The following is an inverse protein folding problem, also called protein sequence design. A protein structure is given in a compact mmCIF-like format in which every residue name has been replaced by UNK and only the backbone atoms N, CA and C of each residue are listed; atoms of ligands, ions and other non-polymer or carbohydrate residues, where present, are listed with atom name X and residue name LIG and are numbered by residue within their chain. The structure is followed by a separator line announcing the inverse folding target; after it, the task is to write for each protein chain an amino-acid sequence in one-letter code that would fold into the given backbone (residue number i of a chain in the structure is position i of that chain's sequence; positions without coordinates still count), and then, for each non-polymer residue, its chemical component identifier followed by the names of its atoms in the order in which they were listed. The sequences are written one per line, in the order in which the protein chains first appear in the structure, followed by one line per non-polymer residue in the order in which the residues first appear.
data_IF_858272172354
#
_entry.id   IF_858272172354
#
_cell.length_a   1.000
_cell.length_b   1.000
_cell.length_c   1.000
_cell.angle_alpha   90.00
_cell.angle_beta   90.00
_cell.angle_gamma   90.00
#
_symmetry.space_group_name_H-M   'P 1'
#
loop_
_entity.id
_entity.type
_entity.pdbx_description
1 polymer ?
#
# COMPACT_ATOMS: atom_id res chain seq x y z
N UNK A 1 -66.50 44.04 16.84
CA UNK A 1 -65.38 43.63 16.22
C UNK A 1 -63.78 43.87 17.33
N UNK A 2 -64.10 45.03 18.11
CA UNK A 2 -63.19 44.51 19.22
C UNK A 2 -62.80 43.67 20.03
N UNK A 3 -63.53 42.56 20.12
CA UNK A 3 -63.66 41.40 20.90
C UNK A 3 -63.03 40.10 20.19
N UNK A 4 -63.30 40.14 18.89
CA UNK A 4 -62.67 38.75 18.61
C UNK A 4 -61.48 39.02 17.95
N UNK A 5 -60.83 40.34 17.66
CA UNK A 5 -59.33 39.99 17.74
C UNK A 5 -58.54 39.93 19.02
N UNK A 6 -58.90 39.74 20.08
CA UNK A 6 -58.54 40.06 21.32
C UNK A 6 -58.30 38.21 21.54
N UNK A 7 -59.21 37.43 20.70
CA UNK A 7 -59.39 35.94 20.92
C UNK A 7 -58.51 35.14 20.27
N UNK A 8 -58.27 35.76 19.24
CA UNK A 8 -57.38 35.66 17.69
C UNK A 8 -55.64 36.05 18.90
N UNK A 9 -55.59 36.63 18.76
CA UNK A 9 -54.19 37.26 19.91
C UNK A 9 -54.01 36.20 21.08
N UNK A 10 -54.95 36.02 21.79
CA UNK A 10 -54.52 35.07 22.58
C UNK A 10 -54.60 33.79 22.19
N UNK A 11 -55.09 33.21 21.05
CA UNK A 11 -54.77 31.68 20.72
C UNK A 11 -53.25 31.60 19.51
N UNK A 12 -53.13 32.50 19.37
CA UNK A 12 -51.82 32.76 18.71
C UNK A 12 -50.72 32.61 19.81
N UNK A 13 -51.07 33.37 20.95
CA UNK A 13 -49.99 33.60 21.83
C UNK A 13 -50.34 32.20 22.79
N UNK A 14 -50.83 31.68 22.63
CA UNK A 14 -51.14 30.26 23.49
C UNK A 14 -50.46 29.05 22.42
N UNK A 15 -50.64 29.20 21.08
CA UNK A 15 -49.79 28.46 20.50
C UNK A 15 -48.41 28.56 20.28
N UNK A 16 -48.00 30.12 21.13
CA UNK A 16 -46.27 30.34 21.08
C UNK A 16 -45.84 30.13 22.52
N UNK A 17 -46.81 29.55 23.67
CA UNK A 17 -46.34 29.66 24.74
C UNK A 17 -46.69 28.63 25.44
N UNK A 18 -46.71 27.08 24.87
CA UNK A 18 -47.11 25.91 25.83
C UNK A 18 -46.20 24.83 25.21
N UNK A 19 -44.91 24.99 24.55
CA UNK A 19 -43.99 23.65 24.30
C UNK A 19 -42.87 24.99 24.05
N UNK A 20 -41.97 24.68 25.61
CA UNK A 20 -40.72 25.35 25.58
C UNK A 20 -40.03 26.61 25.32
N UNK A 21 -39.90 27.28 25.92
CA UNK A 21 -38.41 28.30 26.54
C UNK A 21 -38.75 29.23 25.60
N UNK A 22 -39.37 29.50 24.02
CA UNK A 22 -39.01 30.24 23.19
C UNK A 22 -39.51 31.92 23.40
N UNK A 23 -38.79 33.18 23.40
CA UNK A 23 -39.43 34.33 23.67
C UNK A 23 -39.93 34.46 22.05
N UNK A 24 -40.80 35.78 22.06
CA UNK A 24 -41.62 35.78 21.67
C UNK A 24 -41.82 37.73 21.96
N UNK A 25 -42.26 38.18 20.28
CA UNK A 25 -42.35 39.27 20.35
C UNK A 25 -43.27 39.69 19.09
N UNK A 26 -44.23 40.93 19.55
CA UNK A 26 -45.07 41.35 18.58
C UNK A 26 -45.14 42.78 18.47
N UNK A 27 -45.07 43.44 17.36
CA UNK A 27 -44.34 44.62 16.51
C UNK A 27 -45.92 45.11 15.99
N UNK A 28 -46.88 46.11 16.79
CA UNK A 28 -47.71 47.12 15.64
C UNK A 28 -47.25 48.13 15.48
N UNK A 29 -47.49 48.41 14.11
CA UNK A 29 -46.81 49.44 12.73
C UNK A 29 -47.80 50.04 13.59
N UNK A 30 -48.84 50.43 13.65
CA UNK A 30 -49.67 51.68 13.49
C UNK A 30 -49.40 52.61 15.24
N UNK A 31 -48.60 52.15 16.03
CA UNK A 31 -48.34 52.83 17.38
C UNK A 31 -47.08 53.07 16.99
N UNK A 32 -46.06 52.43 16.59
CA UNK A 32 -44.41 51.99 17.01
C UNK A 32 -44.26 51.18 17.97
N UNK A 33 -45.44 50.01 18.39
CA UNK A 33 -45.18 49.49 19.68
C UNK A 33 -44.72 48.36 19.40
N UNK A 34 -43.60 47.48 20.28
CA UNK A 34 -43.24 46.04 20.38
C UNK A 34 -43.65 46.05 21.99
N UNK A 35 -44.30 44.46 21.88
CA UNK A 35 -44.36 44.02 23.42
C UNK A 35 -43.86 42.07 23.05
N UNK A 36 -42.72 42.15 23.94
CA UNK A 36 -42.12 41.11 24.19
C UNK A 36 -42.57 40.36 25.19
N UNK A 37 -42.65 38.84 24.93
CA UNK A 37 -42.78 38.22 26.60
C UNK A 37 -42.28 38.31 27.48
N UNK A 38 -42.66 37.71 28.72
CA UNK A 38 -42.03 38.00 29.95
C UNK A 38 -40.59 36.88 30.17
N UNK A 39 -39.92 38.09 30.68
CA UNK A 39 -38.21 37.46 30.63
C UNK A 39 -36.95 37.52 29.67
N UNK A 40 -38.04 37.78 28.49
CA UNK A 40 -37.21 38.37 27.35
C UNK A 40 -35.86 38.85 27.63
N UNK A 41 -35.08 39.90 28.40
CA UNK A 41 -34.07 40.05 28.78
C UNK A 41 -33.32 39.00 29.53
N UNK A 42 -33.78 38.00 29.75
CA UNK A 42 -32.87 36.78 30.36
C UNK A 42 -32.29 35.87 29.65
N UNK A 43 -32.42 35.85 28.02
CA UNK A 43 -31.85 35.87 26.70
C UNK A 43 -30.80 35.96 26.64
N UNK A 44 -30.67 37.63 27.06
CA UNK A 44 -29.04 38.17 26.91
C UNK A 44 -28.63 38.36 28.13
N UNK A 45 -29.33 37.83 29.11
CA UNK A 45 -28.46 37.43 30.44
C UNK A 45 -28.77 38.77 31.14
N UNK A 46 -29.50 39.77 31.13
CA UNK A 46 -30.22 41.06 31.74
C UNK A 46 -30.86 40.69 32.69
N UNK A 47 -31.20 41.17 33.72
CA UNK A 47 -32.37 41.45 34.94
C UNK A 47 -33.82 41.91 34.25
N UNK A 48 -34.47 42.22 34.61
CA UNK A 48 -35.99 42.47 34.19
C UNK A 48 -35.92 44.02 34.73
N UNK A 49 -36.33 44.67 33.80
CA UNK A 49 -36.34 46.01 33.68
C UNK A 49 -35.01 46.34 33.31
N UNK A 50 -34.11 45.79 33.44
CA UNK A 50 -32.35 46.66 32.82
C UNK A 50 -32.37 47.30 31.17
N UNK A 51 -33.21 46.52 30.62
CA UNK A 51 -32.95 47.09 29.01
C UNK A 51 -34.84 47.46 28.72
N UNK A 52 -34.59 48.52 27.96
CA UNK A 52 -35.93 49.08 26.99
C UNK A 52 -36.33 48.30 26.29
N UNK A 53 -38.09 48.03 26.31
CA UNK A 53 -38.36 47.14 25.66
C UNK A 53 -38.96 47.89 23.89
N UNK A 54 -37.90 48.70 23.48
CA UNK A 54 -37.62 49.41 22.15
C UNK A 54 -37.36 48.59 20.97
N UNK A 55 -37.76 48.18 19.73
CA UNK A 55 -37.15 47.95 18.58
C UNK A 55 -35.78 48.17 18.62
N UNK A 56 -35.44 49.32 18.56
CA UNK A 56 -34.38 49.90 18.75
C UNK A 56 -33.42 49.44 19.33
N UNK A 57 -33.42 48.82 21.26
CA UNK A 57 -32.62 48.15 22.03
C UNK A 57 -31.97 46.97 21.40
N UNK A 58 -33.08 46.10 20.84
CA UNK A 58 -32.54 44.86 20.03
C UNK A 58 -31.91 44.79 19.25
N UNK A 59 -31.79 46.05 18.14
CA UNK A 59 -30.48 46.04 17.66
C UNK A 59 -29.61 46.55 18.11
N UNK A 60 -29.38 47.45 18.98
CA UNK A 60 -28.04 47.72 19.74
C UNK A 60 -27.12 46.19 19.90
N UNK A 61 -27.72 45.28 20.36
CA UNK A 61 -27.15 44.12 20.47
C UNK A 61 -26.52 43.04 19.59
N UNK A 62 -27.30 43.23 18.67
CA UNK A 62 -26.91 42.66 17.08
C UNK A 62 -25.77 43.34 17.39
N UNK A 63 -24.35 41.39 16.42
CA UNK A 63 -22.98 42.11 16.17
C UNK A 63 -23.49 43.04 14.57
N UNK A 64 -21.99 44.26 14.06
CA UNK A 64 -22.37 44.89 12.91
C UNK A 64 -22.07 44.22 12.03
N UNK A 65 -21.73 42.90 11.64
CA UNK A 65 -21.53 42.00 11.15
C UNK A 65 -22.97 41.61 9.84
N UNK A 66 -24.12 41.22 10.97
CA UNK A 66 -25.65 40.96 10.46
C UNK A 66 -26.33 41.53 10.55
N UNK A 67 -26.29 43.01 11.13
CA UNK A 67 -26.97 44.06 11.31
C UNK A 67 -27.37 44.09 9.15
N UNK A 68 -26.97 44.23 8.50
CA UNK A 68 -27.30 43.96 6.99
C UNK A 68 -28.24 42.79 6.42
N UNK A 69 -28.15 41.50 6.88
CA UNK A 69 -29.25 40.62 6.97
C UNK A 69 -30.40 41.12 7.17
N UNK A 70 -30.26 41.33 8.72
CA UNK A 70 -31.55 41.59 9.35
C UNK A 70 -32.78 43.01 8.27
N UNK A 71 -31.45 43.86 8.26
CA UNK A 71 -32.24 44.80 7.11
C UNK A 71 -33.35 44.37 6.01
N UNK A 72 -31.92 43.76 5.41
CA UNK A 72 -32.56 42.82 3.98
C UNK A 72 -33.98 41.88 4.13
N UNK A 73 -33.56 41.34 5.70
CA UNK A 73 -35.09 40.26 5.91
C UNK A 73 -35.90 41.16 6.68
N UNK A 74 -35.97 42.42 7.13
CA UNK A 74 -37.10 43.39 7.51
C UNK A 74 -37.53 44.08 5.80
N UNK A 75 -36.89 44.06 5.05
CA UNK A 75 -37.44 44.64 4.10
C UNK A 75 -38.17 43.75 3.18
N UNK A 76 -37.86 42.27 3.18
CA UNK A 76 -38.53 41.27 2.62
C UNK A 76 -40.10 41.01 3.09
N UNK A 77 -40.53 41.53 3.91
CA UNK A 77 -41.71 41.61 4.57
C UNK A 77 -42.70 41.98 4.33
N UNK A 78 -41.93 43.24 3.01
CA UNK A 78 -42.92 43.87 1.94
C UNK A 78 -43.88 42.76 1.31
N UNK A 79 -43.11 41.60 0.99
CA UNK A 79 -43.40 40.90 -0.36
C UNK A 79 -43.53 39.51 0.31
N UNK A 80 -43.08 39.03 1.27
CA UNK A 80 -42.81 37.37 1.82
C UNK A 80 -44.13 37.73 3.48
N UNK A 81 -44.66 36.73 3.65
CA UNK A 81 -45.59 36.93 5.23
C UNK A 81 -44.57 35.90 5.81
N UNK A 82 -43.76 35.42 6.34
CA UNK A 82 -42.94 34.61 6.50
C UNK A 82 -41.56 34.46 6.00
N UNK A 83 -40.61 35.01 7.22
CA UNK A 83 -39.15 34.32 6.69
C UNK A 83 -38.20 34.10 8.34
N UNK A 84 -37.22 33.43 7.91
CA UNK A 84 -36.08 33.31 9.56
C UNK A 84 -34.69 33.73 8.78
N UNK A 85 -34.19 34.62 10.11
CA UNK A 85 -32.42 34.24 10.00
C UNK A 85 -32.38 34.10 11.41
N UNK A 86 -30.91 33.25 11.18
CA UNK A 86 -29.42 33.08 12.34
C UNK A 86 -28.66 34.41 12.30
N UNK A 87 -28.37 35.00 13.66
CA UNK A 87 -27.03 36.24 14.23
C UNK A 87 -26.93 35.80 15.12
N UNK A 88 -25.74 37.01 15.39
CA UNK A 88 -25.26 36.66 16.84
C UNK A 88 -25.69 38.10 17.61
N UNK A 89 -26.05 37.89 18.49
CA UNK A 89 -26.42 39.10 19.67
C UNK A 89 -25.31 39.14 21.29
N UNK A 90 -25.14 40.49 21.50
CA UNK A 90 -23.87 40.36 22.29
C UNK A 90 -24.84 40.24 24.08
N UNK A 91 -24.25 38.89 24.43
CA UNK A 91 -24.55 39.13 25.77
C UNK A 91 -24.17 39.98 27.38
N UNK A 92 -24.77 40.09 28.15
CA UNK A 92 -24.25 40.97 29.03
C UNK A 92 -23.05 40.91 29.33
N UNK A 93 -22.61 39.08 29.53
CA UNK A 93 -21.21 39.46 29.92
C UNK A 93 -20.51 39.32 28.99
N UNK A 94 -20.21 40.01 27.40
CA UNK A 94 -19.62 39.99 26.65
C UNK A 94 -19.44 39.06 25.85
N UNK A 95 -19.97 38.14 25.60
CA UNK A 95 -19.94 36.79 25.41
C UNK A 95 -20.89 37.03 24.12
N UNK A 96 -20.76 36.79 23.11
CA UNK A 96 -22.12 36.06 21.52
C UNK A 96 -22.84 35.14 21.80
N UNK A 97 -24.07 35.39 21.65
CA UNK A 97 -24.75 34.26 21.35
C UNK A 97 -25.79 33.95 20.40
N UNK A 98 -25.61 33.03 19.44
CA UNK A 98 -26.30 32.80 18.24
C UNK A 98 -27.80 32.49 18.46
N UNK A 99 -28.83 33.73 17.80
CA UNK A 99 -30.02 33.42 17.60
C UNK A 99 -30.42 33.31 16.65
N UNK A 100 -31.48 32.14 16.27
CA UNK A 100 -32.60 31.89 14.95
C UNK A 100 -33.81 32.71 15.33
N UNK A 101 -33.69 34.12 14.83
CA UNK A 101 -35.12 34.71 14.48
C UNK A 101 -36.37 34.02 13.48
N UNK A 102 -37.47 33.80 13.93
CA UNK A 102 -38.71 33.33 12.94
C UNK A 102 -39.44 34.19 12.97
N UNK A 103 -40.20 35.06 11.89
CA UNK A 103 -40.89 36.15 12.07
C UNK A 103 -41.69 35.67 10.76
N UNK A 104 -43.39 36.18 11.01
CA UNK A 104 -44.18 36.16 10.34
C UNK A 104 -45.51 37.40 10.41
N UNK A 105 -45.72 37.55 9.14
CA UNK A 105 -47.01 38.68 9.35
C UNK A 105 -48.18 38.47 9.47
N UNK A 106 -48.43 38.57 10.81
CA UNK A 106 -50.39 38.43 11.47
C UNK A 106 -50.94 39.36 10.21
N UNK A 107 -50.77 40.34 10.15
CA UNK A 107 -51.96 41.29 9.26
C UNK A 107 -50.90 42.41 8.46
N UNK A 108 -51.98 42.89 7.45
CA UNK A 108 -51.61 43.77 6.35
C UNK A 108 -52.80 44.72 6.42
N UNK A 109 -52.22 46.10 5.64
CA UNK A 109 -53.22 47.14 5.71
C UNK A 109 -53.93 47.04 3.69
N UNK A 110 -54.70 47.83 4.26
CA UNK A 110 -55.35 47.41 2.35
C UNK A 110 -54.21 48.20 1.68
N UNK A 111 -52.98 48.34 2.10
CA UNK A 111 -52.18 48.37 0.71
C UNK A 111 -50.91 47.40 0.72
N UNK A 112 -51.56 46.53 1.42
CA UNK A 112 -50.38 45.49 1.40
C UNK A 112 -48.95 45.57 2.51
N UNK A 113 -49.17 46.74 3.21
CA UNK A 113 -47.83 46.85 3.88
C UNK A 113 -48.07 46.08 5.38
N UNK A 114 -47.42 45.25 5.99
CA UNK A 114 -47.48 44.41 7.29
C UNK A 114 -47.71 45.54 8.62
N UNK A 115 -48.94 45.14 8.82
CA UNK A 115 -49.48 46.25 10.53
C UNK A 115 -49.12 45.35 11.37
N UNK A 116 -49.27 43.99 11.77
CA UNK A 116 -48.70 43.06 12.65
C UNK A 116 -47.90 42.17 12.51
N UNK A 117 -47.04 42.17 13.08
CA UNK A 117 -45.27 41.21 12.63
C UNK A 117 -45.79 40.00 14.54
N UNK A 118 -45.56 39.08 14.31
CA UNK A 118 -45.19 38.43 15.45
C UNK A 118 -43.50 37.56 14.88
N UNK A 119 -42.64 37.81 15.78
CA UNK A 119 -41.34 37.06 15.94
C UNK A 119 -41.34 36.36 17.10
N UNK A 120 -40.53 34.79 16.97
CA UNK A 120 -39.63 34.21 18.05
C UNK A 120 -38.53 34.12 17.67
N UNK A 121 -37.64 34.33 19.08
CA UNK A 121 -36.07 33.97 19.24
C UNK A 121 -35.65 32.76 19.77
N UNK A 122 -34.72 32.33 19.34
CA UNK A 122 -34.26 30.71 19.81
C UNK A 122 -33.01 31.04 19.99
N UNK A 123 -32.35 30.42 21.26
CA UNK A 123 -30.85 30.46 21.73
C UNK A 123 -30.66 29.12 20.51
N UNK A 124 -29.65 29.33 19.79
CA UNK A 124 -28.79 27.93 19.14
C UNK A 124 -27.48 28.01 18.71
N UNK A 125 -26.82 28.64 20.09
CA UNK A 125 -25.32 28.77 20.02
C UNK A 125 -24.58 27.33 20.60
N UNK A 126 -26.03 26.28 20.98
CA UNK A 126 -25.12 25.14 21.79
C UNK A 126 -25.49 24.41 20.03
N UNK A 127 -26.46 24.65 19.32
CA UNK A 127 -26.61 23.81 18.04
C UNK A 127 -25.94 24.41 17.38
N UNK A 128 -25.38 25.28 17.32
CA UNK A 128 -24.38 25.69 16.39
C UNK A 128 -22.99 25.44 16.19
N UNK A 129 -22.39 25.43 17.70
CA UNK A 129 -22.00 25.07 18.14
C UNK A 129 -20.92 23.27 17.83
N UNK A 130 -22.20 22.49 18.57
CA UNK A 130 -22.43 21.25 18.05
C UNK A 130 -22.45 20.87 16.24
N UNK A 131 -23.44 21.76 15.58
CA UNK A 131 -23.11 21.56 14.16
C UNK A 131 -21.62 21.60 13.26
N UNK A 132 -20.87 22.86 13.83
CA UNK A 132 -19.55 23.31 13.13
C UNK A 132 -18.79 21.84 13.77
N UNK A 133 -18.61 21.82 14.97
CA UNK A 133 -17.93 20.11 15.75
C UNK A 133 -18.09 19.18 14.71
N UNK A 134 -19.46 18.84 14.27
CA UNK A 134 -19.99 17.67 13.23
C UNK A 134 -19.09 18.13 12.01
N UNK A 135 -19.32 18.86 11.39
CA UNK A 135 -19.12 19.26 10.34
C UNK A 135 -17.27 19.23 10.18
N UNK A 136 -16.14 19.18 10.77
CA UNK A 136 -15.14 19.75 11.12
C UNK A 136 -14.73 18.04 11.34
N UNK A 137 -15.66 17.58 12.59
CA UNK A 137 -15.46 16.03 12.78
C UNK A 137 -15.39 15.12 11.36
N UNK A 138 -16.75 15.45 10.19
CA UNK A 138 -16.68 14.82 9.20
C UNK A 138 -15.51 15.06 8.20
N UNK A 139 -14.91 16.15 7.56
CA UNK A 139 -13.71 16.22 7.51
C UNK A 139 -13.27 15.45 7.58
N UNK A 140 -12.52 15.98 9.03
CA UNK A 140 -11.49 14.65 9.64
C UNK A 140 -11.64 13.41 9.12
N UNK A 141 -12.58 12.93 9.71
CA UNK A 141 -12.94 11.63 9.14
C UNK A 141 -12.79 11.26 7.31
N UNK A 142 -12.98 11.80 6.67
CA UNK A 142 -12.69 12.04 5.08
C UNK A 142 -11.08 11.65 5.21
N UNK A 143 -10.73 12.58 5.24
CA UNK A 143 -8.92 12.73 5.54
C UNK A 143 -8.51 11.58 5.94
N UNK A 144 -8.91 11.17 7.36
CA UNK A 144 -8.25 10.08 7.53
C UNK A 144 -8.48 8.76 7.16
N UNK A 145 -9.82 8.80 6.97
CA UNK A 145 -10.26 7.19 5.77
C UNK A 145 -9.36 7.60 4.39
N UNK A 146 -9.19 8.68 3.72
CA UNK A 146 -8.30 8.49 2.51
C UNK A 146 -7.14 8.28 2.73
N UNK A 147 -6.05 8.68 3.80
CA UNK A 147 -4.93 8.00 4.44
C UNK A 147 -4.83 6.51 4.67
N UNK A 148 -6.07 6.36 4.88
CA UNK A 148 -6.17 4.69 5.55
C UNK A 148 -6.15 3.73 4.18
N UNK A 149 -7.16 4.08 3.23
CA UNK A 149 -7.00 3.53 2.19
C UNK A 149 -6.09 3.70 0.98
N UNK A 150 -5.26 4.48 0.67
CA UNK A 150 -4.22 4.91 0.37
C UNK A 150 -3.11 4.02 0.86
N UNK A 151 -2.42 4.01 2.13
CA UNK A 151 -1.82 3.21 3.38
C UNK A 151 -1.83 1.44 3.23
N UNK A 152 -3.07 1.05 3.03
CA UNK A 152 -4.19 -0.13 2.76
C UNK A 152 -3.68 -0.69 1.40
N UNK A 153 -3.53 -0.09 0.10
CA UNK A 153 -4.22 -0.46 -1.26
C UNK A 153 -2.56 0.38 -1.72
N UNK A 154 -1.82 1.06 -1.66
CA UNK A 154 -0.81 1.86 -2.20
C UNK A 154 0.84 1.95 -1.35
N UNK A 155 1.87 1.95 -2.44
CA UNK A 155 3.12 1.52 -2.08
C UNK A 155 3.35 3.44 -1.56
N UNK A 156 3.72 3.27 -0.32
CA UNK A 156 4.12 4.53 0.47
C UNK A 156 5.35 5.26 -0.59
N UNK A 157 6.48 5.05 -0.92
CA UNK A 157 7.84 4.79 -1.87
C UNK A 157 7.19 5.48 -3.04
N UNK A 158 6.76 4.66 -3.87
CA UNK A 158 6.58 4.80 -5.43
C UNK A 158 4.69 5.36 -5.42
N UNK A 159 3.73 5.22 -4.44
CA UNK A 159 2.80 5.96 -4.82
C UNK A 159 2.05 4.50 -5.88
N UNK A 160 2.77 3.71 -6.59
CA UNK A 160 2.04 2.81 -7.08
C UNK A 160 0.77 1.75 -5.95
N UNK A 161 -0.02 1.13 -6.50
CA UNK A 161 -0.39 0.20 -6.25
C UNK A 161 0.56 -1.16 -5.40
N UNK A 162 0.13 -1.17 -4.57
CA UNK A 162 1.27 -2.42 -3.64
C UNK A 162 0.32 -3.94 -4.10
N UNK A 163 1.10 -4.45 -3.65
CA UNK A 163 0.46 -6.11 -3.52
C UNK A 163 -0.87 -6.55 -3.02
N UNK A 164 -1.57 -5.87 -2.04
CA UNK A 164 -2.86 -6.51 -2.02
C UNK A 164 -4.25 -5.92 -2.96
N UNK A 165 -3.66 -4.70 -3.22
CA UNK A 165 -4.57 -3.84 -4.56
C UNK A 165 -4.34 -4.69 -6.10
N UNK A 166 -3.17 -5.32 -6.43
CA UNK A 166 -2.68 -5.96 -7.65
C UNK A 166 -3.03 -7.39 -7.63
N UNK A 167 -2.88 -7.90 -6.34
CA UNK A 167 -3.63 -9.41 -6.20
C UNK A 167 -5.15 -9.25 -6.45
N UNK A 168 -5.81 -8.55 -5.45
CA UNK A 168 -7.32 -8.01 -6.16
C UNK A 168 -7.77 -7.63 -7.17
N UNK A 169 -7.08 -6.94 -7.83
CA UNK A 169 -7.17 -7.01 -9.36
C UNK A 169 -6.84 -7.56 -10.64
N UNK A 170 -6.22 -8.24 -10.37
CA UNK A 170 -5.59 -9.63 -11.04
C UNK A 170 -6.79 -10.76 -10.87
N UNK A 171 -7.45 -10.82 -9.49
CA UNK A 171 -8.68 -11.35 -9.48
C UNK A 171 -9.48 -11.39 -10.68
N UNK A 172 -10.25 -10.44 -10.52
CA UNK A 172 -11.31 -9.63 -11.38
C UNK A 172 -11.00 -9.69 -12.65
N UNK A 173 -8.95 -9.20 -13.85
CA UNK A 173 -9.04 -9.16 -14.74
C UNK A 173 -8.80 -10.58 -15.19
N UNK A 174 -8.43 -11.49 -14.37
CA UNK A 174 -8.58 -13.44 -14.50
C UNK A 174 -10.29 -13.70 -14.98
N UNK A 175 -11.05 -13.18 -14.02
CA UNK A 175 -12.71 -13.51 -14.37
C UNK A 175 -13.10 -13.16 -15.71
N UNK A 176 -12.80 -11.92 -15.56
CA UNK A 176 -12.92 -11.01 -16.77
C UNK A 176 -12.69 -11.64 -18.08
N UNK A 177 -11.45 -12.33 -18.26
CA UNK A 177 -10.48 -12.85 -19.37
C UNK A 177 -11.19 -14.45 -19.70
N UNK A 178 -11.57 -15.07 -18.30
CA UNK A 178 -12.21 -16.51 -18.40
C UNK A 178 -13.73 -16.36 -19.04
N UNK A 179 -14.69 -15.14 -18.71
CA UNK A 179 -15.46 -14.82 -18.82
C UNK A 179 -15.71 -14.96 -20.32
N UNK A 180 -14.91 -13.61 -20.91
CA UNK A 180 -14.64 -13.03 -22.43
C UNK A 180 -13.85 -13.94 -23.37
N UNK A 181 -13.20 -15.30 -22.99
CA UNK A 181 -12.54 -16.17 -23.82
C UNK A 181 -10.83 -15.42 -24.00
N UNK A 182 -10.59 -14.57 -23.54
CA UNK A 182 -9.65 -13.96 -23.87
C UNK A 182 -7.93 -13.93 -23.22
N UNK A 183 -7.23 -13.72 -23.60
CA UNK A 183 -5.74 -13.96 -22.59
C UNK A 183 -5.49 -12.64 -22.76
N UNK A 184 -4.37 -13.10 -21.42
CA UNK A 184 -3.47 -11.38 -20.72
C UNK A 184 -2.60 -12.20 -19.67
N UNK A 185 -1.31 -11.41 -19.55
CA UNK A 185 -0.07 -12.14 -19.07
C UNK A 185 -0.11 -10.75 -17.54
N UNK A 186 0.88 -11.63 -16.94
CA UNK A 186 1.25 -11.32 -15.80
C UNK A 186 2.77 -11.07 -15.38
N UNK A 187 3.98 -9.78 -15.83
CA UNK A 187 4.84 -9.95 -15.95
C UNK A 187 5.64 -9.35 -14.58
N UNK A 188 6.58 -10.37 -13.89
CA UNK A 188 7.59 -9.95 -12.65
C UNK A 188 8.65 -9.39 -12.65
N UNK A 189 8.67 -8.12 -12.00
CA UNK A 189 10.10 -7.59 -12.40
C UNK A 189 10.68 -7.29 -11.11
N UNK A 190 12.26 -7.04 -11.48
CA UNK A 190 13.04 -7.17 -10.17
C UNK A 190 14.42 -6.89 -10.77
N UNK A 191 14.84 -5.45 -9.88
CA UNK A 191 15.93 -4.93 -10.27
C UNK A 191 17.14 -5.91 -9.81
N UNK A 192 18.20 -6.31 -10.82
CA UNK A 192 19.45 -6.97 -10.77
C UNK A 192 20.48 -6.03 -9.91
N UNK A 193 21.08 -6.71 -8.78
CA UNK A 193 21.79 -6.45 -8.31
C UNK A 193 21.49 -5.37 -7.25
N UNK A 194 20.43 -4.96 -6.56
CA UNK A 194 19.64 -3.55 -6.31
C UNK A 194 20.84 -3.99 -4.73
N UNK A 195 20.25 -5.05 -4.36
CA UNK A 195 21.43 -5.21 -2.71
C UNK A 195 22.68 -4.61 -2.81
N UNK A 196 23.58 -4.88 -4.10
CA UNK A 196 24.87 -4.06 -4.21
C UNK A 196 25.18 -2.93 -4.25
N UNK A 197 23.71 -2.46 -4.78
CA UNK A 197 24.01 -0.88 -5.26
C UNK A 197 23.41 -0.25 -3.59
N UNK A 198 22.36 -0.99 -2.69
CA UNK A 198 21.78 -0.46 -1.69
C UNK A 198 23.38 -0.45 -0.68
N UNK A 199 24.19 -1.44 -0.62
CA UNK A 199 25.36 -1.67 0.00
C UNK A 199 26.49 -0.70 -0.09
N UNK A 200 26.90 -0.46 -1.41
CA UNK A 200 27.47 0.80 -1.56
C UNK A 200 26.94 2.04 -2.30
N UNK A 201 26.09 2.91 -1.97
CA UNK A 201 25.33 3.95 -2.05
C UNK A 201 24.25 4.39 -0.89
N UNK A 202 24.06 3.24 -0.06
CA UNK A 202 23.14 3.58 0.78
C UNK A 202 21.24 3.21 0.55
N UNK A 203 20.72 2.78 1.38
CA UNK A 203 19.77 2.82 1.59
C UNK A 203 18.84 3.87 0.75
N UNK A 204 19.13 5.41 1.26
CA UNK A 204 18.46 6.39 0.88
C UNK A 204 18.40 6.83 -0.68
N UNK A 205 19.71 6.40 -1.46
CA UNK A 205 19.99 6.13 -2.73
C UNK A 205 19.05 5.58 -3.77
N UNK A 206 19.23 4.04 -2.87
CA UNK A 206 18.06 2.78 -3.25
C UNK A 206 16.67 3.44 -3.65
N UNK A 207 16.03 3.81 -2.32
CA UNK A 207 14.96 4.31 -2.82
C UNK A 207 14.06 5.35 -3.77
N UNK A 208 15.40 6.24 -4.27
CA UNK A 208 15.32 7.14 -4.96
C UNK A 208 15.34 6.31 -6.36
N UNK A 209 16.40 5.54 -6.15
CA UNK A 209 16.13 4.66 -7.68
C UNK A 209 14.39 3.90 -7.78
N UNK A 210 14.44 3.02 -6.77
CA UNK A 210 13.00 2.63 -6.50
C UNK A 210 11.66 3.65 -7.14
N UNK A 211 11.93 4.62 -6.43
CA UNK A 211 10.68 5.97 -7.05
C UNK A 211 11.07 6.19 -8.38
N UNK A 212 12.46 6.11 -8.97
CA UNK A 212 12.15 6.54 -10.56
C UNK A 212 11.99 5.29 -11.42
N UNK A 213 12.39 4.12 -11.09
CA UNK A 213 11.61 3.00 -11.47
C UNK A 213 10.10 2.75 -11.29
N UNK A 214 9.48 3.09 -10.26
CA UNK A 214 8.43 3.01 -10.18
C UNK A 214 7.42 4.13 -11.08
N UNK A 215 7.96 5.86 -11.31
CA UNK A 215 7.61 6.68 -12.01
C UNK A 215 7.33 5.96 -13.37
N UNK A 216 8.62 5.83 -14.26
CA UNK A 216 8.68 5.00 -15.18
C UNK A 216 8.14 3.58 -15.82
N UNK A 217 7.65 2.77 -14.73
CA UNK A 217 6.51 2.11 -15.37
C UNK A 217 5.35 2.47 -15.15
N UNK A 218 4.75 3.44 -14.20
CA UNK A 218 3.97 4.15 -13.83
C UNK A 218 3.03 4.15 -15.49
N UNK A 219 4.30 5.40 -16.21
CA UNK A 219 4.15 5.69 -17.24
C UNK A 219 4.01 5.05 -18.31
N UNK A 220 4.54 4.02 -18.44
CA UNK A 220 4.44 2.71 -19.61
C UNK A 220 3.41 2.36 -19.67
N UNK A 221 2.61 1.90 -18.43
CA UNK A 221 1.69 1.20 -18.19
C UNK A 221 0.52 1.92 -18.26
N UNK A 222 -0.36 2.63 -19.49
CA UNK A 222 -1.46 3.62 -20.28
C UNK A 222 -2.44 2.49 -20.26
N UNK A 223 -3.99 2.89 -20.23
CA UNK A 223 -4.99 2.35 -20.54
C UNK A 223 -5.22 1.33 -19.54
N UNK A 224 -5.47 -0.06 -20.10
CA UNK A 224 -6.02 -1.10 -19.21
C UNK A 224 -5.31 -1.79 -18.48
N UNK A 225 -3.86 -1.76 -18.49
CA UNK A 225 -2.64 -2.07 -18.19
C UNK A 225 -2.33 -1.69 -16.28
N UNK A 226 -1.98 -2.61 -15.81
CA UNK A 226 -2.13 -1.83 -14.50
C UNK A 226 -0.37 -2.14 -14.12
N UNK A 227 0.28 -1.14 -13.28
CA UNK A 227 1.47 -2.03 -12.69
C UNK A 227 1.33 -1.58 -10.55
N UNK A 228 2.28 -2.38 -10.03
CA UNK A 228 2.33 -2.63 -9.22
C UNK A 228 3.50 -2.69 -8.32
N UNK A 229 3.98 -2.04 -7.40
CA UNK A 229 5.36 -2.66 -6.22
C UNK A 229 5.06 -3.66 -5.11
N UNK A 230 5.29 -4.69 -5.52
CA UNK A 230 4.87 -6.07 -4.76
C UNK A 230 5.91 -5.86 -2.89
N UNK A 231 7.46 -5.41 -3.15
CA UNK A 231 7.92 -5.17 -2.05
C UNK A 231 9.62 -4.86 -2.85
N UNK A 232 10.38 -4.50 -1.71
CA UNK A 232 11.83 -4.33 -1.75
C UNK A 232 11.84 -3.87 -3.29
N UNK A 233 12.58 -4.14 -3.77
CA UNK A 233 12.97 -3.95 -5.74
C UNK A 233 11.48 -4.87 -6.57
N UNK A 234 10.83 -5.12 -6.10
CA UNK A 234 10.25 -6.04 -6.96
C UNK A 234 8.87 -5.74 -7.29
N UNK A 235 8.57 -5.34 -8.72
CA UNK A 235 7.11 -4.89 -9.10
C UNK A 235 6.53 -5.64 -10.18
N UNK A 236 4.96 -5.66 -10.62
CA UNK A 236 4.25 -6.46 -10.88
C UNK A 236 3.53 -5.51 -11.96
N UNK A 237 3.43 -5.99 -13.33
CA UNK A 237 3.03 -5.24 -14.75
C UNK A 237 1.73 -6.38 -15.08
N UNK A 238 0.44 -5.99 -15.13
CA UNK A 238 -0.53 -6.82 -15.43
C UNK A 238 -1.39 -5.73 -17.05
N UNK A 239 -0.65 -7.14 -18.04
CA UNK A 239 -1.39 -7.33 -19.08
C UNK A 239 -2.63 -7.45 -19.40
N UNK A 240 -4.21 -6.81 -19.27
CA UNK A 240 -5.40 -7.64 -19.28
C UNK A 240 -5.61 -8.19 -20.08
N UNK A 241 -5.57 -8.15 -21.39
CA UNK A 241 -5.81 -8.81 -22.77
C UNK A 241 -4.70 -8.20 -23.82
N UNK A 242 -4.59 -9.52 -24.40
CA UNK A 242 -3.51 -8.83 -26.14
C UNK A 242 -3.96 -10.22 -26.85
N UNK A 243 -3.78 -10.22 -28.27
CA UNK A 243 -4.16 -10.72 -29.09
C UNK A 243 -3.10 -11.83 -29.78
N UNK A 244 -1.93 -11.18 -29.82
CA UNK A 244 -0.81 -11.72 -30.35
C UNK A 244 0.26 -11.70 -29.31
N UNK A 245 1.21 -12.53 -28.97
CA UNK A 245 2.17 -12.48 -27.95
C UNK A 245 3.13 -11.66 -28.13
N UNK A 246 3.54 -11.64 -29.59
CA UNK A 246 4.30 -10.22 -29.68
C UNK A 246 4.39 -8.78 -28.94
N UNK A 247 2.80 -8.62 -28.94
CA UNK A 247 2.29 -7.61 -28.11
C UNK A 247 2.80 -7.12 -26.84
N UNK A 248 2.67 -8.79 -26.01
CA UNK A 248 3.53 -9.18 -24.47
C UNK A 248 5.16 -8.94 -24.65
N UNK A 249 5.78 -9.29 -25.71
CA UNK A 249 7.32 -8.91 -26.13
C UNK A 249 7.51 -8.10 -26.33
N UNK A 250 6.94 -6.98 -26.90
CA UNK A 250 7.13 -5.62 -27.32
C UNK A 250 7.29 -4.55 -25.84
N UNK A 251 5.52 -4.95 -25.50
CA UNK A 251 5.84 -4.18 -24.16
C UNK A 251 6.70 -4.93 -22.78
N UNK A 252 7.19 -5.88 -23.40
CA UNK A 252 8.40 -6.20 -22.19
C UNK A 252 9.52 -5.58 -22.30
N UNK A 253 9.91 -6.09 -24.00
CA UNK A 253 11.08 -5.16 -24.14
C UNK A 253 11.08 -3.42 -24.14
N UNK A 254 9.94 -2.89 -24.19
CA UNK A 254 9.66 -1.30 -23.78
C UNK A 254 10.01 -1.64 -22.46
N UNK A 255 9.64 -1.92 -21.85
CA UNK A 255 9.79 -1.71 -20.01
C UNK A 255 11.23 -1.75 -19.62
N UNK A 256 12.63 -3.04 -20.29
CA UNK A 256 13.75 -3.00 -19.90
C UNK A 256 14.60 -1.75 -20.99
N UNK A 257 14.11 -1.81 -21.92
CA UNK A 257 14.61 -0.40 -22.57
C UNK A 257 15.00 0.57 -21.86
N UNK A 258 13.42 1.15 -21.47
CA UNK A 258 13.14 2.49 -20.57
C UNK A 258 14.03 2.44 -19.34
N UNK A 259 13.69 0.85 -18.33
CA UNK A 259 14.70 1.16 -16.91
C UNK A 259 15.94 0.84 -17.43
N UNK A 260 16.55 0.65 -18.23
CA UNK A 260 17.79 1.13 -18.81
C UNK A 260 18.74 1.96 -19.18
N UNK A 261 17.46 3.21 -19.93
CA UNK A 261 17.87 4.23 -20.05
C UNK A 261 17.84 5.18 -18.79
N UNK A 262 17.59 4.55 -17.42
CA UNK A 262 17.78 5.37 -15.84
C UNK A 262 19.40 5.41 -15.79
N UNK A 263 19.94 5.98 -16.02
CA UNK A 263 21.95 6.53 -16.16
C UNK A 263 22.16 7.05 -15.22
N UNK A 264 21.12 8.37 -14.62
CA UNK A 264 21.56 9.13 -13.57
C UNK A 264 20.53 9.32 -12.66
N UNK A 265 20.87 9.25 -11.24
CA UNK A 265 20.25 10.15 -10.41
C UNK A 265 21.30 10.62 -9.63
N UNK A 266 20.31 12.19 -9.42
CA UNK A 266 21.25 13.33 -8.38
C UNK A 266 22.82 13.13 -8.87
N UNK A 267 23.09 13.21 -9.82
CA UNK A 267 24.42 13.22 -10.44
C UNK A 267 25.37 12.07 -10.34
N UNK A 268 24.78 10.82 -9.60
CA UNK A 268 25.36 9.69 -10.18
C UNK A 268 25.02 8.65 -10.87
N UNK A 269 25.99 8.27 -11.53
CA UNK A 269 25.89 7.45 -12.85
C UNK A 269 25.78 6.06 -11.96
N UNK A 270 24.32 5.50 -12.95
CA UNK A 270 23.89 4.40 -11.99
C UNK A 270 24.08 3.45 -13.58
N UNK A 271 23.90 1.93 -13.18
CA UNK A 271 23.97 0.82 -14.58
C UNK A 271 23.05 0.16 -14.22
N UNK A 272 21.61 0.12 -14.19
CA UNK A 272 20.55 -0.57 -13.62
C UNK A 272 19.90 -1.74 -14.75
N UNK A 273 20.10 -2.59 -14.44
CA UNK A 273 19.44 -3.96 -15.24
C UNK A 273 18.39 -5.05 -14.58
N UNK A 274 17.54 -5.65 -15.47
CA UNK A 274 16.51 -5.99 -14.34
C UNK A 274 15.78 -7.47 -15.47
N UNK A 275 15.35 -8.14 -14.43
CA UNK A 275 14.93 -9.21 -15.03
C UNK A 275 13.68 -9.58 -14.96
N UNK A 276 13.14 -9.99 -15.82
CA UNK A 276 11.44 -9.86 -16.07
C UNK A 276 10.82 -11.53 -16.07
N UNK A 277 10.01 -11.78 -15.74
CA UNK A 277 9.42 -12.92 -15.34
C UNK A 277 8.19 -13.36 -15.91
N UNK A 278 7.64 -13.90 -17.03
CA UNK A 278 6.44 -13.53 -17.65
C UNK A 278 5.34 -14.84 -17.53
N UNK A 279 4.21 -14.81 -17.01
CA UNK A 279 3.13 -15.76 -17.28
C UNK A 279 1.43 -15.07 -17.64
N UNK A 280 1.26 -16.44 -18.16
CA UNK A 280 -0.35 -16.35 -19.33
C UNK A 280 -1.39 -16.83 -18.60
N UNK A 281 -2.57 -16.29 -18.71
CA UNK A 281 -3.61 -16.46 -17.78
C UNK A 281 -4.83 -16.62 -19.33
N UNK A 282 -6.04 -17.10 -19.48
CA UNK A 282 -6.00 -18.60 -18.06
C UNK A 282 -5.21 -20.12 -18.88
N UNK A 283 -4.52 -19.47 -19.72
CA UNK A 283 -4.12 -21.26 -20.22
C UNK A 283 -2.91 -21.61 -18.67
N UNK A 284 -1.94 -20.60 -18.28
CA UNK A 284 -1.21 -21.20 -16.98
C UNK A 284 -1.62 -21.22 -15.55
N UNK A 285 -2.78 -20.46 -15.54
CA UNK A 285 -3.79 -20.80 -13.91
C UNK A 285 -4.98 -19.48 -14.26
N UNK A 286 -5.80 -19.61 -13.32
CA UNK A 286 -6.52 -19.52 -13.20
C UNK A 286 -6.32 -18.08 -11.45
N UNK A 287 -5.83 -18.53 -10.94
CA UNK A 287 -6.03 -17.47 -9.48
C UNK A 287 -4.37 -16.70 -9.80
N UNK A 288 -4.44 -15.46 -9.03
CA UNK A 288 -3.52 -14.41 -9.04
C UNK A 288 -2.15 -14.80 -8.06
N UNK A 289 -2.57 -15.87 -7.31
CA UNK A 289 -1.56 -16.28 -6.41
C UNK A 289 -0.29 -17.27 -7.41
N UNK A 290 -0.87 -18.34 -7.98
CA UNK A 290 -0.20 -19.29 -9.36
C UNK A 290 0.45 -18.41 -10.51
N UNK A 291 -0.03 -17.64 -10.96
CA UNK A 291 -0.37 -16.73 -11.65
C UNK A 291 1.05 -15.78 -11.34
N UNK A 292 1.34 -15.23 -10.32
CA UNK A 292 2.24 -14.36 -9.58
C UNK A 292 3.09 -15.42 -9.19
N UNK A 293 3.57 -16.11 -8.94
CA UNK A 293 4.26 -17.52 -8.53
C UNK A 293 5.11 -17.78 -9.69
N UNK A 294 4.39 -18.30 -10.79
CA UNK A 294 4.60 -18.80 -11.95
C UNK A 294 5.50 -17.71 -12.85
N UNK A 295 5.17 -16.28 -12.66
CA UNK A 295 5.84 -15.02 -13.25
C UNK A 295 7.18 -15.22 -12.43
N UNK A 296 7.10 -15.44 -11.26
CA UNK A 296 8.30 -14.89 -10.35
C UNK A 296 9.44 -16.52 -10.73
N UNK A 297 8.70 -17.31 -10.68
CA UNK A 297 9.65 -18.82 -11.45
C UNK A 297 10.48 -18.56 -12.71
N UNK A 298 9.69 -17.55 -13.67
CA UNK A 298 10.61 -17.64 -14.64
C UNK A 298 11.60 -16.44 -14.65
N UNK A 299 10.88 -15.42 -13.48
CA UNK A 299 12.18 -14.14 -13.02
C UNK A 299 13.71 -14.44 -12.77
N UNK A 300 13.28 -15.53 -11.58
CA UNK A 300 14.04 -16.26 -11.21
C UNK A 300 15.12 -17.08 -11.81
N UNK A 301 14.69 -17.78 -13.09
CA UNK A 301 15.11 -17.88 -14.68
C UNK A 301 15.79 -17.23 -14.74
N UNK A 302 15.62 -16.20 -15.30
CA UNK A 302 16.30 -14.59 -16.16
C UNK A 302 17.81 -14.28 -15.18
N UNK A 303 17.57 -14.81 -14.32
CA UNK A 303 18.53 -14.38 -12.74
C UNK A 303 19.68 -14.98 -13.21
N UNK A 304 19.52 -16.42 -13.20
CA UNK A 304 19.97 -17.80 -13.14
C UNK A 304 21.44 -17.66 -14.66
N UNK A 305 20.15 -17.09 -16.35
CA UNK A 305 20.93 -17.25 -17.27
C UNK A 305 21.25 -15.96 -17.84
N UNK A 306 21.58 -15.03 -17.06
CA UNK A 306 22.65 -13.82 -17.02
C UNK A 306 21.97 -12.32 -17.35
N UNK A 307 20.86 -12.43 -16.29
CA UNK A 307 19.81 -11.12 -15.91
C UNK A 307 19.88 -10.26 -17.11
N UNK A 308 19.26 -9.22 -16.59
CA UNK A 308 18.87 -8.22 -18.17
C UNK A 308 18.44 -8.86 -19.19
N UNK A 309 17.10 -9.36 -18.85
CA UNK A 309 16.28 -9.79 -19.93
C UNK A 309 14.91 -10.37 -19.44
N UNK A 310 14.09 -11.13 -20.29
CA UNK A 310 12.96 -11.54 -19.36
C UNK A 310 12.84 -13.43 -20.32
N UNK A 311 12.06 -13.92 -19.61
CA UNK A 311 11.41 -15.62 -19.96
C UNK A 311 9.92 -15.41 -19.81
N UNK A 312 9.30 -16.51 -20.85
CA UNK A 312 8.04 -16.95 -20.10
C UNK A 312 7.79 -18.12 -19.37
N UNK A 313 6.87 -18.26 -18.40
CA UNK A 313 7.44 -19.35 -17.15
C UNK A 313 6.45 -20.25 -18.30
N UNK A 314 7.53 -21.94 -18.12
CA UNK A 314 7.35 -23.04 -18.63
C UNK A 314 6.98 -24.27 -17.43
N UNK A 315 6.10 -25.27 -17.82
CA UNK A 315 6.06 -26.38 -16.66
C UNK A 315 7.47 -27.04 -16.42
N UNK A 316 8.38 -27.23 -17.29
CA UNK A 316 10.27 -27.40 -17.18
C UNK A 316 10.68 -26.59 -16.09
N UNK A 317 10.80 -25.25 -15.65
CA UNK A 317 10.90 -24.33 -14.96
C UNK A 317 10.89 -24.61 -13.37
N UNK A 318 9.40 -25.06 -13.53
CA UNK A 318 8.70 -25.41 -11.58
C UNK A 318 9.79 -26.79 -11.44
N UNK A 319 9.23 -27.43 -12.48
CA UNK A 319 10.08 -29.15 -12.52
C UNK A 319 11.58 -29.22 -11.86
N UNK A 320 12.35 -28.30 -12.56
CA UNK A 320 13.48 -27.91 -11.94
C UNK A 320 13.98 -27.06 -10.75
N UNK A 321 12.83 -26.51 -10.29
CA UNK A 321 12.99 -26.32 -8.54
C UNK A 321 12.47 -27.28 -7.91
N UNK A 322 11.49 -28.18 -8.27
CA UNK A 322 11.24 -29.15 -7.27
C UNK A 322 12.05 -30.40 -6.95
N UNK A 323 12.44 -30.64 -8.84
CA UNK A 323 13.71 -31.57 -8.76
C UNK A 323 15.20 -31.02 -7.66
N UNK A 324 15.82 -29.50 -8.19
CA UNK A 324 16.63 -29.04 -7.02
C UNK A 324 15.63 -29.46 -5.20
N UNK A 325 15.28 -28.60 -4.80
CA UNK A 325 14.89 -29.32 -3.37
C UNK A 325 14.19 -30.33 -3.25
N UNK A 326 14.15 -31.53 -3.88
CA UNK A 326 14.55 -33.07 -3.63
C UNK A 326 15.67 -33.45 -3.55
N UNK A 327 16.60 -32.76 -4.25
CA UNK A 327 17.71 -33.33 -4.56
C UNK A 327 18.42 -32.60 -2.96
N UNK A 328 18.46 -31.27 -2.51
CA UNK A 328 19.18 -30.57 -1.60
C UNK A 328 18.22 -31.74 -0.35
N UNK A 329 17.22 -32.06 -0.23
CA UNK A 329 17.10 -32.36 1.46
C UNK A 329 17.36 -34.14 1.28
N UNK A 330 17.77 -34.77 0.08
CA UNK A 330 18.28 -35.61 0.05
C UNK A 330 19.60 -35.63 0.36
N UNK A 331 20.53 -35.00 -0.21
CA UNK A 331 22.13 -34.88 -0.27
C UNK A 331 22.47 -34.60 1.30
N UNK A 332 21.65 -33.94 2.11
CA UNK A 332 21.61 -33.56 3.56
C UNK A 332 21.77 -34.88 4.22
N UNK A 333 20.58 -35.45 3.97
CA UNK A 333 20.62 -37.36 4.71
C UNK A 333 21.93 -37.93 3.92
N UNK A 334 22.12 -37.96 2.80
CA UNK A 334 23.39 -39.01 2.39
C UNK A 334 25.23 -39.06 2.47
N UNK A 335 25.25 -37.73 3.72
CA UNK A 335 26.51 -37.47 3.92
C UNK A 335 26.39 -38.61 5.58
N UNK A 336 25.02 -38.62 5.95
CA UNK A 336 24.99 -39.52 7.42
C UNK A 336 24.49 -40.80 6.96
N UNK A 337 23.91 -41.24 6.01
CA UNK A 337 23.42 -42.51 5.18
C UNK A 337 24.40 -43.53 4.52
N UNK A 338 25.91 -42.84 4.43
CA UNK A 338 26.75 -43.34 3.47
C UNK A 338 26.14 -43.38 2.09
N UNK A 339 25.25 -42.61 1.55
CA UNK A 339 24.98 -43.09 0.26
C UNK A 339 26.11 -42.57 -0.60
N UNK A 340 27.16 -41.47 -0.17
CA UNK A 340 28.32 -40.33 -0.78
C UNK A 340 29.57 -41.95 -0.70
N UNK A 341 30.05 -41.62 -1.75
CA UNK A 341 31.49 -42.70 -2.00
C UNK A 341 32.37 -41.60 -2.83
N UNK A 342 33.77 -42.10 -2.36
CA UNK A 342 34.69 -41.44 -3.35
C UNK A 342 35.03 -42.65 -4.39
N UNK A 343 35.13 -42.55 -5.70
CA UNK A 343 36.13 -42.93 -6.76
C UNK A 343 37.38 -42.48 -7.20
N UNK A 344 38.47 -43.32 -7.37
CA UNK A 344 39.60 -42.87 -7.04
C UNK A 344 40.13 -42.79 -8.82
N UNK A 345 40.62 -41.78 -9.31
CA UNK A 345 40.78 -42.14 -11.32
C UNK A 345 42.74 -41.55 -10.82
N UNK A 346 43.57 -42.87 -11.09
CA UNK A 346 45.01 -42.66 -11.35
C UNK A 346 45.33 -41.52 -12.27
N UNK A 347 46.36 -40.96 -11.72
CA UNK A 347 47.01 -39.82 -12.69
C UNK A 347 48.65 -40.42 -13.07
N UNK A 348 49.26 -40.35 -14.50
CA UNK A 348 50.25 -41.49 -14.28
C UNK A 348 51.28 -40.20 -14.75
N UNK A 349 52.87 -40.26 -14.07
CA UNK A 349 53.82 -39.82 -14.36
C UNK A 349 54.14 -39.82 -16.26
N UNK A 350 54.12 -38.89 -16.89
CA UNK A 350 54.15 -39.01 -18.45
C UNK A 350 55.50 -39.51 -18.47
N UNK A 351 56.34 -39.46 -17.66
CA UNK A 351 58.26 -39.71 -18.23
C UNK A 351 58.53 -41.23 -17.30
N UNK A 352 57.69 -40.96 -16.58
CA UNK A 352 58.05 -42.87 -15.54
C UNK A 352 56.94 -43.86 -15.95
N UNK A 353 56.14 -43.15 -16.40
CA UNK A 353 54.37 -44.37 -16.51
C UNK A 353 53.99 -44.85 -15.13
N UNK A 354 54.72 -44.13 -14.38
CA UNK A 354 54.17 -44.50 -12.82
C UNK A 354 52.81 -44.09 -12.35
N UNK A 355 52.28 -44.64 -11.75
CA UNK A 355 50.97 -43.97 -10.71
C UNK A 355 51.48 -43.64 -9.45
N UNK A 356 51.83 -42.19 -9.31
CA UNK A 356 51.78 -41.69 -8.08
C UNK A 356 51.06 -40.90 -7.16
N UNK A 357 50.21 -40.94 -7.95
CA UNK A 357 49.18 -39.81 -7.31
C UNK A 357 47.53 -40.28 -7.91
N UNK A 358 46.30 -40.04 -7.46
CA UNK A 358 44.85 -40.35 -7.36
C UNK A 358 44.50 -39.72 -7.43
N UNK A 359 43.31 -38.62 -8.34
CA UNK A 359 42.09 -37.63 -8.04
C UNK A 359 40.82 -38.53 -7.28
N UNK A 360 40.49 -37.89 -5.86
CA UNK A 360 39.40 -38.26 -5.16
C UNK A 360 38.30 -37.74 -5.66
N UNK A 361 37.21 -38.34 -6.46
CA UNK A 361 36.23 -37.75 -7.33
C UNK A 361 34.62 -38.26 -6.35
N UNK A 362 34.17 -37.20 -6.22
CA UNK A 362 33.01 -38.06 -5.21
C UNK A 362 32.32 -38.42 -5.67
N UNK A 363 30.86 -39.88 -5.51
CA UNK A 363 29.72 -40.36 -6.26
C UNK A 363 28.85 -40.62 -5.18
N UNK A 364 27.41 -40.55 -5.75
CA UNK A 364 26.06 -39.84 -4.85
C UNK A 364 25.21 -41.47 -5.23
N UNK A 365 25.10 -42.48 -4.64
CA UNK A 365 24.58 -43.70 -5.11
C UNK A 365 22.90 -43.23 -4.06
N UNK A 366 21.80 -42.77 -4.83
CA UNK A 366 20.56 -42.59 -4.77
C UNK A 366 19.70 -43.96 -3.93
N UNK A 367 18.76 -44.14 -3.11
CA UNK A 367 18.54 -45.65 -3.21
C UNK A 367 17.44 -46.07 -4.29
N UNK A 368 17.07 -44.93 -4.38
CA UNK A 368 15.71 -45.08 -5.67
C UNK A 368 16.26 -44.68 -7.12
N UNK A 369 16.98 -43.59 -6.77
CA UNK A 369 17.59 -42.33 -8.20
C UNK A 369 18.90 -43.04 -9.01
N UNK A 370 19.48 -44.01 -8.36
CA UNK A 370 21.05 -44.36 -8.55
C UNK A 370 21.97 -43.99 -8.31
N UNK A 371 22.70 -43.22 -9.41
CA UNK A 371 23.97 -42.52 -9.28
C UNK A 371 23.68 -41.56 -9.99
N UNK A 372 23.17 -40.34 -8.95
CA UNK A 372 22.92 -39.06 -9.42
C UNK A 372 24.72 -38.61 -9.64
N UNK A 373 24.78 -37.61 -10.92
CA UNK A 373 26.09 -36.82 -10.96
C UNK A 373 26.44 -35.59 -10.30
N UNK A 374 27.37 -35.66 -10.00
CA UNK A 374 28.22 -34.69 -9.74
C UNK A 374 27.98 -33.03 -10.44
N UNK A 375 27.92 -33.22 -11.33
CA UNK A 375 27.02 -32.04 -11.84
C UNK A 375 25.46 -31.89 -12.07
N UNK A 376 25.27 -32.62 -11.15
CA UNK A 376 23.47 -32.23 -10.80
C UNK A 376 23.49 -31.75 -9.21
N UNK A 377 24.17 -32.38 -8.38
CA UNK A 377 24.62 -32.43 -6.79
C UNK A 377 25.40 -31.01 -6.19
N UNK A 378 26.61 -31.10 -6.91
CA UNK A 378 27.24 -30.01 -6.64
C UNK A 378 26.80 -28.91 -6.45
N UNK A 379 26.45 -28.30 -7.71
CA UNK A 379 26.01 -26.83 -7.97
C UNK A 379 24.90 -26.65 -6.58
N UNK A 380 23.85 -27.72 -6.35
CA UNK A 380 23.14 -27.54 -5.61
C UNK A 380 23.59 -28.06 -3.70
N UNK A 381 24.50 -27.81 -3.83
CA UNK A 381 25.48 -27.90 -2.81
C UNK A 381 26.10 -26.87 -2.32
N UNK A 382 26.55 -26.07 -3.70
CA UNK A 382 27.13 -24.66 -3.73
C UNK A 382 25.92 -23.94 -3.22
N UNK A 383 24.71 -23.54 -4.03
CA UNK A 383 23.76 -22.78 -3.62
C UNK A 383 23.26 -23.14 -2.22
N UNK A 384 22.89 -23.96 -1.84
CA UNK A 384 22.50 -24.26 0.09
C UNK A 384 23.21 -24.31 0.84
N UNK A 385 24.54 -23.89 0.45
CA UNK A 385 25.63 -24.22 1.75
C UNK A 385 25.81 -25.59 1.74
N UNK A 386 25.47 -26.87 1.76
CA UNK A 386 26.03 -27.84 1.88
C UNK A 386 27.21 -28.23 0.98
N UNK A 387 27.40 -27.71 0.08
CA UNK A 387 29.06 -27.93 0.12
C UNK A 387 29.98 -27.93 1.16
N UNK A 388 29.91 -26.95 2.24
CA UNK A 388 31.03 -26.95 3.38
C UNK A 388 30.76 -28.80 3.82
N UNK A 389 30.07 -29.16 4.42
CA UNK A 389 30.05 -29.99 5.49
C UNK A 389 30.16 -31.47 4.05
N UNK A 390 29.90 -31.37 2.97
CA UNK A 390 30.12 -32.42 2.28
C UNK A 390 31.81 -32.58 1.70
N UNK A 391 32.44 -31.01 1.70
CA UNK A 391 33.65 -31.31 1.10
C UNK A 391 34.73 -31.57 2.74
N UNK A 392 34.33 -31.10 4.00
CA UNK A 392 34.34 -31.87 5.23
C UNK A 392 34.49 -33.43 5.21
N UNK A 393 33.11 -34.15 4.79
CA UNK A 393 33.03 -35.52 4.75
C UNK A 393 34.27 -35.60 3.67
N UNK A 394 34.27 -35.55 2.33
CA UNK A 394 35.22 -36.01 1.50
C UNK A 394 36.58 -35.73 1.56
N UNK A 395 37.07 -34.86 2.64
CA UNK A 395 38.60 -34.59 3.35
C UNK A 395 38.71 -36.21 4.11
N UNK A 396 38.18 -35.92 5.03
CA UNK A 396 38.26 -37.20 5.54
C UNK A 396 37.75 -38.41 5.68
N UNK A 397 36.91 -38.64 4.95
CA UNK A 397 36.72 -39.68 3.92
C UNK A 397 38.00 -40.32 3.18
N UNK A 398 38.60 -39.40 2.45
CA UNK A 398 40.18 -39.49 1.23
C UNK A 398 41.40 -39.38 2.44
N UNK A 399 41.71 -38.72 3.36
CA UNK A 399 42.46 -38.98 4.48
C UNK A 399 42.64 -40.78 5.14
N UNK A 400 41.53 -40.91 5.88
CA UNK A 400 40.69 -42.56 6.03
C UNK A 400 41.46 -43.00 4.97
N UNK A 401 41.05 -43.23 3.59
CA UNK A 401 41.48 -44.14 2.73
C UNK A 401 43.30 -44.00 2.59
N UNK A 402 43.59 -43.02 2.25
CA UNK A 402 44.89 -43.07 2.36
C UNK A 402 45.63 -43.91 2.97
N UNK A 403 45.42 -43.69 4.60
CA UNK A 403 45.73 -44.28 5.66
C UNK A 403 45.45 -45.47 5.53
N UNK A 404 44.54 -46.05 4.95
CA UNK A 404 44.33 -47.34 4.81
C UNK A 404 44.93 -48.12 3.58
N UNK A 405 45.61 -47.28 2.95
CA UNK A 405 46.29 -47.94 1.74
C UNK A 405 47.46 -47.82 2.19
N UNK A 406 48.35 -47.15 3.02
CA UNK A 406 49.39 -46.72 3.88
C UNK A 406 49.59 -47.97 4.89
N UNK A 407 48.49 -48.85 5.60
CA UNK A 407 48.44 -49.50 6.59
C UNK A 407 48.37 -51.30 5.75
N UNK A 408 47.93 -51.27 4.57
CA UNK A 408 47.87 -52.42 3.91
C UNK A 408 49.29 -52.56 2.90
N UNK A 409 50.24 -51.71 3.12
CA UNK A 409 51.91 -51.62 2.71
C UNK A 409 51.64 -50.99 1.27
N UNK A 410 50.76 -50.45 0.81
CA UNK A 410 50.62 -50.13 -0.47
C UNK A 410 52.12 -48.36 -0.36
N UNK A 411 52.83 -47.99 -1.42
CA UNK A 411 53.77 -46.68 -1.60
C UNK A 411 52.94 -45.44 -1.04
N UNK A 412 53.99 -44.51 -0.14
CA UNK A 412 53.04 -43.13 -0.24
C UNK A 412 52.09 -43.16 -1.41
N UNK A 413 50.97 -42.76 -1.52
CA UNK A 413 50.23 -42.29 -2.94
C UNK A 413 49.79 -40.66 -2.44
N UNK A 414 49.73 -40.02 -3.30
CA UNK A 414 49.39 -38.29 -3.21
C UNK A 414 47.50 -38.55 -3.31
N UNK A 415 46.83 -37.94 -2.58
CA UNK A 415 45.45 -37.62 -3.32
C UNK A 415 45.16 -36.52 -3.26
N UNK A 416 44.72 -35.88 -4.29
CA UNK A 416 43.83 -34.63 -4.77
C UNK A 416 42.91 -34.70 -4.38
N UNK A 417 42.05 -33.32 -3.95
CA UNK A 417 40.93 -33.16 -3.89
C UNK A 417 40.39 -31.93 -4.34
N UNK A 418 39.03 -32.44 -4.86
CA UNK A 418 38.24 -30.65 -5.27
C UNK A 418 37.77 -30.11 -4.00
N UNK A 419 38.29 -28.36 -4.37
CA UNK A 419 37.38 -27.63 -3.06
C UNK A 419 37.03 -26.84 -4.25
N UNK A 420 35.45 -26.43 -3.61
CA UNK A 420 35.18 -25.18 -3.70
C UNK A 420 35.05 -23.87 -3.78
N UNK A 421 35.28 -23.16 -4.24
CA UNK A 421 35.76 -21.06 -3.74
C UNK A 421 34.84 -21.09 -2.43
N UNK A 422 33.57 -21.30 -2.53
CA UNK A 422 32.98 -21.30 -0.75
C UNK A 422 33.68 -21.71 0.44
N UNK A 423 34.21 -22.67 -0.07
CA UNK A 423 34.98 -23.80 1.40
C UNK A 423 35.95 -22.75 1.66
N UNK A 424 36.71 -21.85 0.65
CA UNK A 424 38.16 -21.22 0.76
C UNK A 424 37.86 -19.40 1.44
N UNK A 425 36.36 -19.10 1.28
CA UNK A 425 35.71 -17.78 2.20
C UNK A 425 35.60 -17.79 3.37
N UNK A 426 35.74 -19.11 3.72
CA UNK A 426 35.08 -19.12 5.34
C UNK A 426 36.27 -18.68 6.43
N UNK A 427 37.31 -18.45 5.85
CA UNK A 427 38.29 -18.53 7.01
C UNK A 427 38.95 -19.72 7.94
N UNK A 428 38.03 -20.85 8.18
CA UNK A 428 38.14 -22.02 8.97
C UNK A 428 38.62 -23.26 8.09
N UNK A 429 38.66 -23.29 6.79
CA UNK A 429 39.22 -24.47 6.00
C UNK A 429 40.29 -24.89 6.36
N UNK A 430 41.32 -24.06 6.51
CA UNK A 430 42.92 -24.76 7.18
C UNK A 430 43.08 -25.38 8.42
N UNK A 431 41.73 -25.24 9.47
CA UNK A 431 41.42 -26.16 10.68
C UNK A 431 40.87 -27.24 10.46
N UNK A 432 39.40 -26.76 9.37
CA UNK A 432 39.19 -28.55 8.54
C UNK A 432 40.09 -29.13 8.24
N UNK A 433 40.94 -28.63 7.31
CA UNK A 433 42.10 -30.02 6.67
C UNK A 433 42.96 -30.16 7.30
N UNK A 434 43.51 -29.25 8.65
CA UNK A 434 44.44 -29.95 9.84
C UNK A 434 43.90 -30.89 10.99
N UNK A 435 42.43 -31.05 10.64
CA UNK A 435 41.51 -31.91 11.63
C UNK A 435 41.27 -33.17 11.02
N UNK A 436 40.70 -33.08 9.43
CA UNK A 436 41.03 -34.42 8.33
C UNK A 436 42.31 -35.21 8.71
N UNK A 437 43.03 -34.16 8.77
CA UNK A 437 44.80 -35.15 8.92
C UNK A 437 45.30 -35.70 10.15
N UNK A 438 44.65 -35.69 11.52
CA UNK A 438 44.44 -36.27 12.41
C UNK A 438 44.65 -37.63 12.41
#
# INVERSE_FOLDING_TARGET
MKKQDDRHHKELITFATVENGYIYWIWKREHNNISYSENWERLLGYRENEISNSPEEWIKHVADEDLKHIHEGISSLLLEDEFSLSYKVKHSQGSHIDILTRIKVISRDEQGKPLCILGTHEDITEVTKIKKELATNQENFELVYAKLENCAFYDSLTGLPNRINIETKLNMIISDAISNSTKGAVLFIDLDNFKNLNDTLGHSFGDEVITKVGEVIKHICHGDVSSARVGGDEFVVVIPKFTHITEVIDFTKKILKSLEEIRTINNNDINLSTSIGISIFPEQGESSTHLLKYADIAMHKVKESGKNNFKFYTDEMTKEIENKMEIQKHLIKAIEKNELVLHYQPLIDANTESVDSVEALIRWYHPTKGMISPLVFIPIAEEFGIIRDLGTWVLNTACMQNKEWSDKGFAPIKVSINVSPLQLEQGDFVVVVKNALK
#
